data_IF_548662285198
#
_entry.id   IF_548662285198
#
_cell.length_a   1.000
_cell.length_b   1.000
_cell.length_c   1.000
_cell.angle_alpha   90.00
_cell.angle_beta   90.00
_cell.angle_gamma   90.00
#
_symmetry.space_group_name_H-M   'P 1'
#
loop_
_entity.id
_entity.type
_entity.pdbx_description
1 polymer ?
#
# COMPACT_ATOMS: atom_id res chain seq x y z
N UNK A 1 -14.68 -6.25 10.76
CA UNK A 1 -14.22 -7.50 9.68
C UNK A 1 -15.54 -6.87 8.71
N UNK A 2 -14.74 -6.76 7.81
CA UNK A 2 -15.44 -6.21 6.28
C UNK A 2 -15.99 -7.87 5.74
N UNK A 3 -17.39 -8.21 5.53
CA UNK A 3 -18.23 -9.29 5.69
C UNK A 3 -18.27 -9.93 3.69
N UNK A 4 -17.59 -9.49 3.33
CA UNK A 4 -17.13 -9.72 1.67
C UNK A 4 -15.56 -10.15 1.86
N UNK A 5 -14.94 -10.13 3.00
CA UNK A 5 -13.15 -10.75 2.71
C UNK A 5 -12.84 -12.15 2.70
N UNK A 6 -12.32 -12.91 1.84
CA UNK A 6 -12.18 -13.95 1.31
C UNK A 6 -11.38 -14.92 2.63
N UNK A 7 -12.03 -15.99 2.54
CA UNK A 7 -11.31 -16.51 3.99
C UNK A 7 -9.01 -16.15 3.94
N UNK A 8 -8.79 -16.28 2.87
CA UNK A 8 -7.37 -15.67 2.79
C UNK A 8 -7.20 -14.23 3.15
N UNK A 9 -8.19 -13.30 2.40
CA UNK A 9 -8.20 -12.43 3.10
C UNK A 9 -8.07 -11.75 4.59
N UNK A 10 -9.28 -12.36 5.09
CA UNK A 10 -9.17 -12.67 6.94
C UNK A 10 -7.96 -13.23 7.25
N UNK A 11 -7.67 -14.00 6.94
CA UNK A 11 -6.18 -15.11 7.57
C UNK A 11 -5.39 -14.30 7.53
N UNK A 12 -4.81 -13.61 6.25
CA UNK A 12 -3.79 -12.32 5.73
C UNK A 12 -3.78 -11.44 6.96
N UNK A 13 -5.12 -10.68 7.18
CA UNK A 13 -5.42 -9.59 8.09
C UNK A 13 -4.97 -9.65 9.44
N UNK A 14 -5.09 -11.32 9.58
CA UNK A 14 -5.06 -11.46 11.14
C UNK A 14 -3.82 -11.92 11.27
N UNK A 15 -2.44 -11.89 10.53
CA UNK A 15 -1.24 -12.81 10.43
C UNK A 15 -1.13 -14.51 10.85
N UNK A 16 -1.99 -14.96 10.22
CA UNK A 16 -2.77 -16.70 10.15
C UNK A 16 -1.71 -17.00 9.48
N UNK A 17 -0.43 -16.83 9.35
CA UNK A 17 0.56 -17.22 8.04
C UNK A 17 0.14 -18.77 7.68
N UNK A 18 0.19 -19.55 8.84
CA UNK A 18 -0.29 -20.84 8.59
C UNK A 18 -1.38 -21.61 7.78
N UNK A 19 -2.22 -20.77 8.41
CA UNK A 19 -3.30 -20.76 7.59
C UNK A 19 -3.56 -20.35 6.24
N UNK A 20 -2.92 -19.16 5.92
CA UNK A 20 -2.56 -18.30 5.01
C UNK A 20 -2.16 -19.29 3.75
N UNK A 21 -0.92 -20.22 4.33
CA UNK A 21 -0.29 -20.74 3.00
C UNK A 21 -1.20 -22.40 2.80
N UNK A 22 -1.79 -23.06 3.37
CA UNK A 22 -3.25 -24.19 3.64
C UNK A 22 -3.88 -23.84 2.45
N UNK A 23 -4.48 -22.12 2.63
CA UNK A 23 -5.54 -22.08 1.89
C UNK A 23 -5.16 -21.76 0.63
N UNK A 24 -3.64 -21.44 0.22
CA UNK A 24 -2.97 -21.05 -1.01
C UNK A 24 -2.91 -22.49 -1.74
N UNK A 25 -2.29 -23.25 -0.76
CA UNK A 25 -2.07 -24.74 -1.50
C UNK A 25 -3.55 -25.08 -1.81
N UNK A 26 -4.81 -25.38 -0.97
CA UNK A 26 -6.18 -25.57 -1.27
C UNK A 26 -6.42 -24.70 -2.75
N UNK A 27 -5.84 -23.43 -3.14
CA UNK A 27 -6.42 -23.11 -4.96
C UNK A 27 -7.30 -21.90 -4.08
N UNK A 28 -6.90 -21.19 -3.22
CA UNK A 28 -7.21 -19.92 -2.63
C UNK A 28 -6.85 -18.52 -4.11
N UNK A 29 -8.10 -18.18 -4.41
CA UNK A 29 -7.52 -16.93 -4.83
C UNK A 29 -6.31 -15.85 -4.47
N UNK A 30 -5.04 -16.24 -4.76
CA UNK A 30 -4.22 -15.05 -4.32
C UNK A 30 -4.84 -13.65 -4.19
N UNK A 31 -5.56 -13.13 -5.48
CA UNK A 31 -5.94 -11.80 -5.87
C UNK A 31 -6.78 -11.53 -5.57
N UNK A 32 -7.67 -11.87 -4.69
CA UNK A 32 -9.38 -11.89 -4.75
C UNK A 32 -9.38 -10.24 -3.96
N UNK A 33 -10.02 -9.38 -4.71
CA UNK A 33 -10.80 -8.42 -3.97
C UNK A 33 -12.34 -8.19 -3.45
N UNK A 34 -12.14 -8.26 -2.61
CA UNK A 34 -13.55 -7.65 -2.25
C UNK A 34 -14.56 -6.60 -2.98
N UNK A 35 -15.25 -6.32 -2.29
CA UNK A 35 -16.36 -5.26 -2.64
C UNK A 35 -15.96 -3.95 -2.84
N UNK A 36 -14.88 -3.63 -1.82
CA UNK A 36 -13.55 -2.41 -1.58
C UNK A 36 -12.57 -2.54 -2.38
N UNK A 37 -12.27 -3.38 -3.12
CA UNK A 37 -11.03 -3.52 -3.73
C UNK A 37 -9.77 -4.21 -3.09
N UNK A 38 -10.04 -4.33 -1.85
CA UNK A 38 -9.37 -4.54 -0.96
C UNK A 38 -8.82 -6.23 -1.18
N UNK A 39 -7.59 -6.37 -0.95
CA UNK A 39 -6.75 -8.07 -1.33
C UNK A 39 -6.40 -8.95 0.06
N UNK A 40 -6.10 -9.84 -0.08
CA UNK A 40 -4.86 -10.44 1.41
C UNK A 40 -4.07 -9.57 1.14
N UNK A 41 -3.07 -9.42 -0.06
CA UNK A 41 -1.94 -8.59 0.55
C UNK A 41 -1.73 -6.92 1.15
N UNK A 42 -2.99 -6.36 0.42
CA UNK A 42 -3.13 -4.95 1.10
C UNK A 42 -3.82 -5.24 2.83
N UNK A 43 -4.07 -6.16 3.24
CA UNK A 43 -4.73 -6.43 4.23
C UNK A 43 -3.52 -6.90 5.45
N UNK A 44 -2.65 -7.86 4.69
CA UNK A 44 -1.00 -7.96 5.71
C UNK A 44 -0.73 -6.79 5.47
N UNK A 45 -0.41 -6.05 4.75
CA UNK A 45 0.33 -4.93 4.85
C UNK A 45 -0.29 -4.14 5.60
N UNK A 46 -1.67 -3.36 5.84
CA UNK A 46 -2.40 -3.04 6.33
C UNK A 46 -1.90 -2.69 8.08
N UNK A 47 -1.87 -4.13 8.52
CA UNK A 47 -1.96 -4.67 9.98
C UNK A 47 -0.30 -4.95 10.58
N UNK A 48 0.71 -5.19 9.23
CA UNK A 48 2.03 -5.05 9.59
C UNK A 48 2.21 -6.61 9.72
N UNK A 49 1.72 -7.27 8.85
CA UNK A 49 1.66 -9.18 9.37
C UNK A 49 3.05 -9.42 8.09
N UNK A 50 4.13 -8.98 8.55
CA UNK A 50 5.25 -9.26 7.15
C UNK A 50 5.56 -10.95 6.94
N UNK A 51 5.80 -11.58 7.71
CA UNK A 51 5.40 -13.22 7.48
C UNK A 51 4.42 -13.28 6.22
N UNK A 52 3.28 -13.13 6.65
CA UNK A 52 1.91 -13.25 5.78
C UNK A 52 2.47 -12.85 4.41
N UNK A 53 3.18 -10.85 4.25
CA UNK A 53 3.35 -10.18 3.16
C UNK A 53 4.61 -11.14 2.13
N UNK A 54 5.23 -11.98 3.33
CA UNK A 54 6.67 -12.57 2.04
C UNK A 54 5.83 -14.07 1.58
N UNK A 55 4.86 -14.84 2.39
CA UNK A 55 4.33 -16.18 1.89
C UNK A 55 3.55 -15.46 0.45
N UNK A 56 2.72 -14.56 0.43
CA UNK A 56 1.41 -13.82 -0.55
C UNK A 56 2.53 -13.69 -1.84
N UNK A 57 3.58 -12.71 -1.49
CA UNK A 57 3.94 -12.31 -2.65
C UNK A 57 5.33 -13.28 -3.23
N UNK A 58 5.47 -14.46 -2.71
CA UNK A 58 5.88 -15.51 -3.06
C UNK A 58 4.86 -16.20 -3.23
N UNK A 59 4.43 -16.45 -3.49
CA UNK A 59 2.77 -17.08 -4.31
C UNK A 59 2.62 -15.73 -5.49
N UNK A 60 2.85 -14.77 -5.61
CA UNK A 60 2.02 -14.01 -6.48
C UNK A 60 1.33 -13.03 -6.42
N UNK A 61 1.17 -12.61 -5.05
CA UNK A 61 0.30 -11.42 -5.42
C UNK A 61 1.05 -10.28 -5.65
N UNK A 62 -0.44 -9.64 -6.35
CA UNK A 62 0.11 -8.66 -6.91
C UNK A 62 0.40 -7.32 -6.75
N UNK A 63 1.61 -6.78 -5.89
CA UNK A 63 2.29 -5.55 -5.02
C UNK A 63 1.06 -4.34 -5.26
N UNK A 64 0.63 -4.28 -6.56
CA UNK A 64 0.48 -3.04 -6.87
C UNK A 64 -1.61 -3.44 -6.89
N UNK A 65 -1.81 -3.59 -6.66
CA UNK A 65 -3.69 -3.98 -6.38
C UNK A 65 -4.16 -2.55 -5.54
N UNK A 66 -5.44 -1.61 -5.76
CA UNK A 66 -5.50 -0.27 -4.35
C UNK A 66 -6.94 -1.12 -4.24
N UNK A 67 -7.15 0.01 -3.24
CA UNK A 67 -8.36 -0.33 -2.40
C UNK A 67 -9.16 0.87 -2.82
N UNK A 68 -10.48 0.85 -2.59
CA UNK A 68 -11.37 2.08 -2.69
C UNK A 68 -11.23 2.75 -1.32
N UNK A 69 -11.58 2.01 -0.03
CA UNK A 69 -11.84 2.22 1.09
C UNK A 69 -10.84 3.42 1.94
N UNK A 70 -9.18 3.65 1.49
CA UNK A 70 -7.88 4.69 1.40
C UNK A 70 -8.20 5.32 0.39
N UNK A 71 -9.27 5.82 -0.39
CA UNK A 71 -8.75 7.18 -1.72
C UNK A 71 -8.04 5.88 -2.28
N UNK A 72 -8.12 4.58 -2.86
CA UNK A 72 -7.35 4.15 -3.91
C UNK A 72 -5.75 3.83 -3.22
N UNK A 73 -5.83 3.72 -2.21
CA UNK A 73 -4.81 3.66 -1.45
C UNK A 73 -3.29 2.34 -1.93
N UNK A 74 -2.42 2.31 -2.15
CA UNK A 74 -1.27 1.25 -2.65
C UNK A 74 -1.15 0.44 -1.28
N UNK A 75 -0.72 -0.86 -1.40
CA UNK A 75 -0.56 -1.77 -0.13
C UNK A 75 1.21 -1.07 0.41
N UNK A 76 1.79 -0.27 -0.76
CA UNK A 76 3.02 0.60 -0.60
C UNK A 76 2.86 1.70 0.47
N UNK A 77 1.86 2.25 0.01
CA UNK A 77 0.91 3.47 0.78
C UNK A 77 0.66 3.26 2.18
N UNK A 78 0.23 2.00 1.93
CA UNK A 78 -0.35 2.01 3.67
C UNK A 78 0.55 1.25 4.50
N UNK A 79 1.48 0.25 4.18
CA UNK A 79 2.69 0.28 4.72
C UNK A 79 3.50 1.32 5.05
N UNK A 80 4.08 2.11 4.31
CA UNK A 80 4.55 3.42 4.46
C UNK A 80 3.95 4.04 5.60
N UNK A 81 2.55 4.86 5.60
CA UNK A 81 1.98 5.38 6.45
C UNK A 81 1.65 4.67 7.61
N UNK A 82 1.78 3.57 8.31
CA UNK A 82 2.01 2.70 9.30
C UNK A 82 3.24 2.70 9.83
N UNK A 83 4.77 3.02 8.85
CA UNK A 83 5.98 2.74 9.63
C UNK A 83 6.24 1.48 9.31
N UNK A 84 5.59 0.69 8.84
CA UNK A 84 6.05 -0.92 8.76
C UNK A 84 7.18 -0.71 7.60
N UNK A 85 8.46 -0.66 8.13
CA UNK A 85 9.69 -0.21 7.20
C UNK A 85 10.23 -1.95 6.33
N UNK A 86 10.05 -2.78 6.84
CA UNK A 86 10.59 -4.11 6.50
C UNK A 86 9.39 -4.56 5.91
N UNK A 87 8.26 -4.35 5.81
CA UNK A 87 7.10 -4.56 4.65
C UNK A 87 7.44 -4.06 3.74
N UNK A 88 7.33 -2.55 3.73
CA UNK A 88 8.13 -1.43 2.28
C UNK A 88 8.96 -1.84 1.88
N UNK A 89 10.04 -1.95 2.33
CA UNK A 89 11.33 -3.06 1.64
C UNK A 89 11.01 -3.66 0.82
N UNK A 90 10.33 -4.98 1.70
CA UNK A 90 9.29 -6.29 0.55
C UNK A 90 8.70 -5.76 -0.49
N UNK A 91 8.01 -4.98 -0.44
CA UNK A 91 6.71 -4.12 -1.91
C UNK A 91 8.18 -3.77 -2.98
N UNK A 92 8.81 -2.43 -2.20
CA UNK A 92 9.17 -2.38 -3.40
C UNK A 92 10.40 -3.30 -4.21
N UNK A 93 10.93 -4.11 -3.04
CA UNK A 93 11.86 -5.23 -3.95
C UNK A 93 10.38 -6.18 -4.90
N UNK A 94 9.24 -5.73 -4.47
CA UNK A 94 8.44 -6.90 -5.74
C UNK A 94 8.03 -5.57 -6.79
N UNK A 95 8.47 -4.79 -6.64
CA UNK A 95 8.49 -4.21 -7.76
C UNK A 95 6.69 -3.04 -7.40
N UNK A 96 6.61 -2.74 -6.40
CA UNK A 96 5.79 -2.21 -6.26
C UNK A 96 6.09 -0.40 -6.88
N UNK A 97 4.82 0.47 -6.88
CA UNK A 97 5.06 1.66 -7.96
C UNK A 97 5.35 2.66 -6.50
N UNK A 98 6.46 3.16 -6.26
CA UNK A 98 7.08 3.98 -5.09
C UNK A 98 6.24 5.40 -5.38
N UNK A 99 6.14 5.81 -6.42
CA UNK A 99 5.26 7.25 -6.30
C UNK A 99 4.28 7.33 -6.53
N UNK A 100 3.77 5.85 -6.88
CA UNK A 100 2.03 5.93 -6.52
C UNK A 100 0.76 6.66 -6.04
N UNK A 101 0.23 7.64 -6.41
CA UNK A 101 -0.61 9.14 -5.92
C UNK A 101 -1.69 7.89 -5.12
N UNK A 102 -2.79 8.32 -4.83
CA UNK A 102 -3.67 8.29 -4.18
C UNK A 102 -4.56 8.90 -4.88
N UNK A 103 -5.94 8.93 -4.62
CA UNK A 103 -7.19 9.65 -5.31
C UNK A 103 -6.49 11.32 -4.54
N UNK A 104 -6.22 11.58 -3.61
CA UNK A 104 -6.20 12.89 -3.09
C UNK A 104 -4.88 13.10 -3.81
N UNK A 105 -3.91 12.78 -4.36
CA UNK A 105 -2.26 12.76 -4.23
C UNK A 105 -1.46 12.23 -3.87
N UNK A 106 -1.98 11.77 -2.33
CA UNK A 106 -0.60 11.08 -1.15
C UNK A 106 0.06 10.25 -1.74
N UNK A 107 1.53 10.43 -2.16
CA UNK A 107 2.33 9.01 -2.20
C UNK A 107 2.80 8.49 -0.98
N UNK A 108 3.09 7.44 -0.87
CA UNK A 108 4.05 6.72 -0.03
C UNK A 108 4.48 7.46 1.10
N UNK A 109 5.72 8.33 0.89
CA UNK A 109 6.66 9.46 1.05
C UNK A 109 5.96 10.46 1.83
N UNK A 110 4.39 10.96 0.95
CA UNK A 110 3.82 11.68 2.13
C UNK A 110 3.26 11.05 3.40
N UNK A 111 2.77 9.66 2.95
CA UNK A 111 1.76 9.25 4.03
C UNK A 111 2.83 8.88 5.02
N UNK A 112 4.32 8.45 4.95
CA UNK A 112 4.78 8.68 5.74
C UNK A 112 5.71 9.52 6.48
N UNK A 113 5.86 10.57 6.09
CA UNK A 113 6.06 11.99 6.23
C UNK A 113 4.69 12.25 7.54
N UNK A 114 3.74 12.33 6.97
CA UNK A 114 2.53 12.85 7.84
C UNK A 114 2.47 12.09 9.12
N UNK A 115 2.86 10.91 8.98
CA UNK A 115 2.94 10.07 10.41
C UNK A 115 4.18 9.90 11.23
N UNK A 116 5.42 10.55 10.71
CA UNK A 116 6.51 10.59 11.42
C UNK A 116 7.30 9.90 11.18
N UNK A 117 7.16 8.56 10.19
CA UNK A 117 8.35 7.36 10.10
C UNK A 117 9.25 7.24 9.14
N UNK A 118 10.28 8.21 10.37
CA UNK A 118 11.88 8.42 9.77
C UNK A 118 12.52 7.20 9.39
N UNK A 119 12.71 5.95 9.60
CA UNK A 119 12.95 5.02 8.76
C UNK A 119 12.32 4.49 7.74
N UNK A 120 11.19 5.03 7.65
CA UNK A 120 10.14 4.26 6.19
C UNK A 120 10.74 4.83 5.51
N UNK A 121 10.80 6.50 6.08
CA UNK A 121 11.18 7.95 4.62
C UNK A 121 12.04 7.69 4.21
N UNK A 122 13.50 7.20 5.18
CA UNK A 122 14.71 7.04 4.91
C UNK A 122 14.79 5.94 3.45
N UNK A 123 14.15 4.64 3.83
CA UNK A 123 13.63 3.70 2.73
C UNK A 123 13.57 3.95 1.84
N UNK A 124 12.39 4.87 1.28
CA UNK A 124 11.74 5.40 0.40
C UNK A 124 12.39 6.60 -0.67
N UNK A 125 12.96 7.02 0.00
CA UNK A 125 14.32 8.05 -0.94
C UNK A 125 15.42 7.31 -1.07
N UNK A 126 15.92 6.84 -0.47
CA UNK A 126 17.39 5.63 -1.03
C UNK A 126 16.63 4.95 -2.41
N UNK A 127 14.88 4.68 -2.37
CA UNK A 127 14.40 3.92 -3.22
C UNK A 127 14.29 4.84 -4.96
N UNK A 128 14.45 5.72 -4.57
CA UNK A 128 13.60 6.91 -5.57
C UNK A 128 12.04 7.80 -5.61
N UNK A 129 11.71 7.67 -4.24
CA UNK A 129 10.45 8.59 -4.06
C UNK A 129 10.75 9.71 -3.95
N UNK A 130 9.69 10.52 -4.91
CA UNK A 130 9.79 11.81 -5.42
C UNK A 130 9.19 12.84 -4.90
N UNK A 131 10.43 13.57 -3.92
CA UNK A 131 10.19 14.43 -2.95
C UNK A 131 9.02 15.65 -2.78
N UNK A 132 9.15 16.31 -4.33
CA UNK A 132 8.34 17.18 -4.74
C UNK A 132 6.86 16.63 -5.45
N UNK A 133 6.15 15.53 -5.09
CA UNK A 133 5.09 15.25 -5.57
C UNK A 133 4.29 15.73 -4.53
N UNK A 134 3.07 16.67 -4.40
CA UNK A 134 2.60 17.47 -3.35
C UNK A 134 1.28 16.77 -3.47
N UNK A 135 0.10 16.22 -1.79
CA UNK A 135 -1.20 15.46 -2.09
C UNK A 135 -1.53 17.02 -3.33
N UNK A 136 -2.68 16.97 -4.66
CA UNK A 136 -3.60 17.47 -4.94
C UNK A 136 -4.29 17.76 -4.28
N UNK A 137 -4.75 19.11 -3.31
CA UNK A 137 -5.70 19.65 -2.46
C UNK A 137 -6.89 19.34 -3.86
N UNK A 138 -8.04 18.34 -3.75
CA UNK A 138 -8.92 18.96 -4.99
C UNK A 138 -10.23 19.63 -4.67
N UNK A 139 -9.69 21.15 -4.43
CA UNK A 139 -10.41 22.32 -4.20
C UNK A 139 -9.85 23.32 -5.80
N UNK A 140 -10.65 23.18 -6.51
CA UNK A 140 -11.06 24.09 -7.16
C UNK A 140 -9.85 24.30 -8.44
N UNK A 141 -10.25 24.16 -9.55
CA UNK A 141 -9.24 24.69 -10.72
C UNK A 141 -9.39 25.94 -10.93
N UNK A 142 -9.51 26.84 -9.94
CA UNK A 142 -9.05 28.31 -10.22
C UNK A 142 -7.98 29.04 -9.37
N UNK A 143 -7.01 29.04 -9.82
CA UNK A 143 -6.24 30.12 -9.53
C UNK A 143 -4.50 30.00 -10.59
N UNK A 144 -4.64 30.42 -11.92
CA UNK A 144 -4.11 31.07 -12.77
C UNK A 144 -2.98 32.14 -11.80
N UNK A 145 -1.79 31.94 -11.99
CA UNK A 145 -1.16 33.04 -11.92
C UNK A 145 0.44 32.51 -12.18
N UNK A 146 0.37 32.65 -13.04
CA UNK A 146 1.32 34.07 -14.09
C UNK A 146 1.61 34.66 -13.60
N UNK A 147 3.13 34.43 -14.20
CA UNK A 147 4.33 35.45 -14.61
C UNK A 147 3.89 36.72 -13.70
N UNK A 148 5.29 37.51 -13.04
CA UNK A 148 6.28 38.43 -13.22
C UNK A 148 7.83 38.08 -13.32
N UNK A 149 8.44 38.11 -14.34
CA UNK A 149 9.78 38.55 -14.40
C UNK A 149 9.52 40.02 -14.48
N UNK A 150 9.86 40.54 -14.04
CA UNK A 150 10.24 42.33 -14.13
C UNK A 150 11.99 42.57 -13.31
#
# INVERSE_FOLDING_TARGET
VDPLSSPLGIAAGKGHTEIVEKLIAAGAVINYQNKNGGTPLYAACYYGHKQTVDVLLKNGANVNLTTTVDLLSSPLGKAAGKGHTEIVEKLISAGAVINYQNKDGATPLYMACQNGHKQTVDVLLKNGANVNLTKTNLICPTHVEGSTAA
#
